data_IF_115563063222
#
_entry.id   IF_115563063222
#
_cell.length_a   1.000
_cell.length_b   1.000
_cell.length_c   1.000
_cell.angle_alpha   90.00
_cell.angle_beta   90.00
_cell.angle_gamma   90.00
#
_symmetry.space_group_name_H-M   'P 1'
#
loop_
_entity.id
_entity.type
_entity.pdbx_description
1 polymer ?
#
# COMPACT_ATOMS: atom_id res chain seq x y z
N UNK A 1 -28.67 -12.79 -25.20
CA UNK A 1 -27.62 -13.21 -24.13
C UNK A 1 -27.73 -12.22 -22.78
N UNK A 2 -27.94 -13.04 -21.87
CA UNK A 2 -27.86 -11.97 -20.64
C UNK A 2 -26.65 -12.18 -19.53
N UNK A 3 -25.92 -10.87 -20.19
CA UNK A 3 -24.76 -10.87 -19.03
C UNK A 3 -24.67 -10.62 -17.77
N UNK A 4 -23.98 -10.85 -16.98
CA UNK A 4 -23.96 -10.51 -15.13
C UNK A 4 -22.78 -9.95 -14.92
N UNK A 5 -23.04 -8.81 -14.08
CA UNK A 5 -22.04 -7.81 -13.72
C UNK A 5 -22.00 -8.37 -12.02
N UNK A 6 -20.34 -8.48 -12.00
CA UNK A 6 -19.93 -8.70 -10.93
C UNK A 6 -19.57 -7.43 -10.07
N UNK A 7 -20.02 -7.35 -9.21
CA UNK A 7 -19.85 -5.74 -8.23
C UNK A 7 -18.58 -5.62 -8.22
N UNK A 8 -17.32 -6.77 -7.53
CA UNK A 8 -16.02 -6.64 -7.55
C UNK A 8 -15.28 -5.81 -8.88
N UNK A 9 -15.60 -6.37 -9.71
CA UNK A 9 -14.89 -6.39 -11.24
C UNK A 9 -15.25 -4.88 -11.39
N UNK A 10 -16.58 -4.32 -11.47
CA UNK A 10 -17.12 -3.52 -11.60
C UNK A 10 -16.77 -2.48 -10.81
N UNK A 11 -16.64 -2.95 -9.48
CA UNK A 11 -15.86 -1.51 -8.95
C UNK A 11 -14.50 -1.07 -8.48
N UNK A 12 -13.45 -2.26 -9.39
CA UNK A 12 -11.98 -1.71 -9.72
C UNK A 12 -12.06 -0.82 -10.61
N UNK A 13 -12.68 -0.62 -11.84
CA UNK A 13 -12.99 0.57 -12.85
C UNK A 13 -13.21 1.80 -12.51
N UNK A 14 -12.68 2.79 -12.26
CA UNK A 14 -13.30 3.63 -11.52
C UNK A 14 -14.27 4.12 -12.51
N UNK A 15 -15.58 4.43 -11.77
CA UNK A 15 -17.01 4.89 -12.31
C UNK A 15 -16.56 5.98 -13.20
N UNK A 16 -17.38 6.52 -14.47
CA UNK A 16 -17.38 7.83 -15.48
C UNK A 16 -18.45 8.53 -14.65
N UNK A 17 -17.60 10.24 -15.01
CA UNK A 17 -18.76 11.12 -14.55
C UNK A 17 -20.35 10.67 -15.39
N UNK A 18 -21.46 11.67 -14.85
CA UNK A 18 -22.49 11.84 -15.46
C UNK A 18 -22.19 12.29 -16.66
N UNK A 19 -21.62 13.38 -17.24
CA UNK A 19 -21.22 13.70 -18.25
C UNK A 19 -20.10 12.96 -19.28
N UNK A 20 -19.32 12.19 -18.63
CA UNK A 20 -18.58 11.35 -19.49
C UNK A 20 -19.32 9.93 -19.79
N UNK A 21 -20.11 9.50 -18.77
CA UNK A 21 -21.36 8.58 -19.52
C UNK A 21 -22.29 9.16 -20.65
N UNK A 22 -22.82 10.00 -20.29
CA UNK A 22 -23.43 10.97 -21.52
C UNK A 22 -22.82 11.22 -22.71
N UNK A 23 -21.43 11.25 -22.81
CA UNK A 23 -20.76 11.44 -24.20
C UNK A 23 -20.46 10.11 -24.45
N UNK A 24 -20.63 9.15 -23.73
CA UNK A 24 -20.36 7.75 -24.16
C UNK A 24 -21.61 7.35 -24.77
N UNK A 25 -22.38 7.38 -24.13
CA UNK A 25 -24.31 7.49 -24.99
C UNK A 25 -24.15 7.93 -26.12
N UNK A 26 -24.08 9.43 -25.99
CA UNK A 26 -24.24 9.68 -27.97
C UNK A 26 -22.85 9.38 -29.12
N UNK A 27 -22.21 9.05 -28.77
CA UNK A 27 -21.01 8.64 -29.39
C UNK A 27 -21.43 7.06 -29.87
N UNK A 28 -21.53 6.22 -28.86
CA UNK A 28 -22.09 5.39 -29.60
C UNK A 28 -23.89 4.87 -30.43
N UNK A 29 -24.77 5.92 -29.89
CA UNK A 29 -25.91 6.54 -30.79
C UNK A 29 -25.60 6.48 -31.77
N UNK A 30 -24.85 7.80 -31.88
CA UNK A 30 -24.09 8.17 -33.65
C UNK A 30 -23.39 7.55 -33.92
N UNK A 31 -22.55 6.71 -33.72
CA UNK A 31 -22.00 5.37 -34.50
C UNK A 31 -22.81 4.08 -34.57
N UNK A 32 -23.86 3.87 -34.58
CA UNK A 32 -25.01 3.26 -34.53
C UNK A 32 -24.09 1.68 -34.07
N UNK A 33 -23.21 1.50 -33.33
CA UNK A 33 -22.77 0.63 -32.46
C UNK A 33 -21.93 0.65 -31.29
N UNK A 34 -21.53 -0.48 -30.86
CA UNK A 34 -20.92 -0.56 -29.94
C UNK A 34 -19.21 -0.84 -30.52
N UNK A 35 -17.97 0.19 -30.72
CA UNK A 35 -16.78 0.09 -31.42
C UNK A 35 -15.89 -1.42 -30.61
N UNK A 36 -15.70 -0.82 -29.41
CA UNK A 36 -14.84 -1.58 -28.70
C UNK A 36 -15.84 -2.84 -28.14
N UNK A 37 -15.82 -4.28 -28.38
CA UNK A 37 -16.66 -5.42 -27.86
C UNK A 37 -16.42 -5.36 -25.95
N UNK A 38 -17.77 -6.07 -25.34
CA UNK A 38 -18.02 -6.58 -24.31
C UNK A 38 -16.56 -7.47 -23.83
N UNK A 39 -16.33 -7.70 -22.94
CA UNK A 39 -14.98 -8.56 -22.84
C UNK A 39 -15.38 -9.84 -21.17
N UNK A 40 -15.74 -10.49 -21.42
CA UNK A 40 -16.75 -11.53 -20.38
C UNK A 40 -16.05 -12.74 -20.26
N UNK A 41 -15.95 -13.39 -19.07
CA UNK A 41 -15.63 -14.39 -18.30
C UNK A 41 -16.87 -15.35 -18.07
N UNK A 42 -16.83 -16.77 -19.27
CA UNK A 42 -18.85 -17.04 -18.95
C UNK A 42 -19.31 -16.29 -19.29
N UNK A 43 -20.15 -16.37 -18.25
CA UNK A 43 -21.40 -14.75 -18.49
C UNK A 43 -21.44 -13.77 -17.72
N UNK A 44 -19.69 -13.44 -17.27
CA UNK A 44 -19.63 -12.76 -16.20
C UNK A 44 -18.74 -11.30 -16.86
N UNK A 45 -19.40 -10.42 -17.00
CA UNK A 45 -18.31 -8.77 -17.60
C UNK A 45 -17.29 -8.75 -17.18
N UNK A 46 -16.31 -8.66 -17.75
CA UNK A 46 -14.83 -8.14 -17.15
C UNK A 46 -14.20 -6.85 -17.49
N UNK A 47 -14.80 -6.52 -18.66
CA UNK A 47 -14.69 -5.13 -19.30
C UNK A 47 -15.53 -4.54 -19.77
N UNK A 48 -16.06 -2.96 -19.87
CA UNK A 48 -17.45 -2.73 -20.80
C UNK A 48 -18.34 -2.46 -19.88
N UNK A 49 -18.48 -2.77 -18.55
CA UNK A 49 -19.74 -1.98 -17.88
C UNK A 49 -20.42 -0.90 -18.22
N UNK A 50 -19.79 0.26 -18.37
CA UNK A 50 -20.60 1.60 -18.83
C UNK A 50 -21.09 1.20 -20.39
N UNK A 51 -20.49 0.13 -21.05
CA UNK A 51 -20.85 0.41 -22.34
C UNK A 51 -22.44 -0.68 -22.27
N UNK A 52 -22.39 -1.80 -21.24
CA UNK A 52 -23.42 -2.69 -21.18
C UNK A 52 -24.70 -2.02 -20.96
N UNK A 53 -24.42 -1.15 -19.61
CA UNK A 53 -25.37 -0.49 -19.27
C UNK A 53 -25.94 0.55 -20.40
N UNK A 54 -25.41 1.03 -21.58
CA UNK A 54 -26.12 2.08 -22.52
C UNK A 54 -26.43 0.84 -23.37
N UNK A 55 -25.82 -0.05 -23.90
CA UNK A 55 -26.76 -1.07 -24.08
C UNK A 55 -27.91 -1.63 -24.15
N UNK A 56 -28.62 -1.71 -22.44
CA UNK A 56 -29.46 -2.28 -22.05
C UNK A 56 -30.40 -1.07 -22.09
N UNK A 57 -30.10 0.52 -22.07
CA UNK A 57 -30.98 1.38 -22.79
C UNK A 57 -31.34 1.39 -24.19
N UNK A 58 -30.46 0.74 -25.10
CA UNK A 58 -30.60 1.33 -26.44
C UNK A 58 -30.04 -0.43 -27.21
N UNK A 59 -31.30 -1.34 -26.79
CA UNK A 59 -31.20 -2.69 -26.89
C UNK A 59 -31.20 -3.53 -28.93
N UNK A 60 -30.95 -1.81 -29.33
CA UNK A 60 -30.85 -2.23 -31.20
C UNK A 60 -29.65 -2.10 -31.46
N UNK A 61 -28.82 -1.51 -30.69
CA UNK A 61 -27.03 -0.86 -30.81
C UNK A 61 -26.91 -2.27 -30.97
N UNK A 62 -26.17 -2.33 -32.44
CA UNK A 62 -25.01 -4.06 -32.59
C UNK A 62 -23.95 -3.81 -31.41
N UNK A 63 -23.62 -4.89 -30.78
CA UNK A 63 -22.23 -4.90 -30.07
C UNK A 63 -21.33 -6.22 -30.57
N UNK A 64 -20.29 -6.78 -29.88
CA UNK A 64 -20.11 -7.48 -30.11
C UNK A 64 -19.48 -8.02 -28.52
N UNK A 65 -18.60 -9.32 -28.26
CA UNK A 65 -18.51 -9.79 -26.94
C UNK A 65 -17.09 -10.97 -27.52
N UNK A 66 -16.42 -10.55 -26.50
CA UNK A 66 -14.91 -11.44 -26.63
C UNK A 66 -14.90 -12.21 -25.47
N UNK A 67 -14.98 -13.81 -25.45
CA UNK A 67 -14.45 -14.17 -24.38
C UNK A 67 -13.20 -14.22 -24.10
N UNK A 68 -12.84 -14.30 -22.54
CA UNK A 68 -11.80 -14.70 -22.21
C UNK A 68 -11.72 -15.41 -21.09
N UNK A 69 -11.43 -16.52 -21.35
CA UNK A 69 -10.36 -18.04 -19.56
C UNK A 69 -9.50 -17.29 -18.69
N UNK A 70 -9.99 -17.31 -17.64
CA UNK A 70 -9.37 -17.25 -16.26
C UNK A 70 -9.68 -18.68 -15.67
N UNK A 71 -8.19 -18.40 -14.95
CA UNK A 71 -8.19 -19.97 -14.01
C UNK A 71 -9.04 -20.03 -12.65
N UNK A 72 -8.91 -18.63 -12.54
CA UNK A 72 -9.40 -17.97 -10.81
C UNK A 72 -9.83 -16.89 -11.23
N UNK A 73 -10.75 -16.16 -10.02
CA UNK A 73 -11.21 -14.97 -9.91
C UNK A 73 -9.83 -13.43 -9.96
N UNK A 74 -8.67 -13.81 -9.15
CA UNK A 74 -7.98 -13.29 -8.57
C UNK A 74 -7.03 -12.70 -9.82
N UNK A 75 -7.18 -13.83 -11.15
CA UNK A 75 -6.74 -14.01 -12.68
C UNK A 75 -7.34 -12.79 -13.49
N UNK A 76 -8.30 -13.09 -13.29
CA UNK A 76 -9.29 -12.07 -14.06
C UNK A 76 -9.24 -10.39 -13.43
N UNK A 77 -9.02 -10.20 -12.26
CA UNK A 77 -8.83 -8.84 -11.17
C UNK A 77 -7.42 -8.36 -12.09
N UNK A 78 -6.18 -9.41 -12.05
CA UNK A 78 -5.36 -9.07 -12.47
C UNK A 78 -5.50 -8.55 -13.91
N UNK A 79 -6.04 -9.12 -14.58
CA UNK A 79 -6.19 -8.69 -15.87
C UNK A 79 -7.28 -7.60 -15.69
N UNK A 80 -8.21 -7.19 -14.95
CA UNK A 80 -8.74 -6.03 -15.05
C UNK A 80 -7.59 -4.90 -15.23
N UNK A 81 -6.99 -4.83 -13.85
CA UNK A 81 -6.04 -3.67 -13.60
C UNK A 81 -5.02 -3.19 -14.58
N UNK A 82 -4.45 -4.71 -15.13
CA UNK A 82 -3.53 -4.85 -16.19
C UNK A 82 -4.17 -3.81 -17.71
N UNK A 83 -5.38 -4.22 -18.26
CA UNK A 83 -6.12 -3.46 -19.02
C UNK A 83 -6.42 -2.26 -18.76
N UNK A 84 -6.76 -1.60 -17.34
CA UNK A 84 -7.12 0.16 -17.14
C UNK A 84 -5.64 0.55 -17.25
N UNK A 85 -4.14 -0.21 -16.68
CA UNK A 85 -3.26 0.78 -16.60
C UNK A 85 -3.00 0.80 -17.42
N UNK A 86 -2.91 -0.07 -19.11
CA UNK A 86 -2.74 0.74 -20.45
C UNK A 86 -3.08 1.60 -20.83
N UNK A 87 -4.74 2.74 -19.97
CA UNK A 87 -4.98 3.42 -20.66
C UNK A 87 -4.17 4.88 -20.42
N UNK A 88 -3.97 5.87 -21.77
CA UNK A 88 -3.36 6.68 -20.92
C UNK A 88 -4.04 7.68 -20.09
N UNK A 89 -5.39 7.70 -20.05
CA UNK A 89 -6.19 8.90 -19.13
C UNK A 89 -5.92 8.45 -17.52
N UNK A 90 -5.07 7.99 -16.64
CA UNK A 90 -5.18 7.50 -15.60
C UNK A 90 -4.39 8.95 -14.70
N UNK A 91 -4.84 9.35 -13.44
CA UNK A 91 -4.31 9.98 -12.44
C UNK A 91 -2.85 9.31 -11.56
N UNK A 92 -2.29 10.09 -11.14
CA UNK A 92 -1.01 9.33 -10.81
C UNK A 92 -1.35 7.86 -9.41
N UNK A 93 -2.51 8.70 -8.62
CA UNK A 93 -3.35 7.84 -7.33
C UNK A 93 -4.25 6.80 -8.32
N UNK A 94 -5.10 6.79 -9.01
CA UNK A 94 -5.73 5.73 -9.78
C UNK A 94 -4.46 4.88 -10.48
N UNK A 95 -3.25 4.96 -10.73
CA UNK A 95 -2.25 4.15 -11.32
C UNK A 95 -1.75 3.14 -10.19
N UNK A 96 -1.38 4.30 -8.67
CA UNK A 96 -1.00 3.58 -7.57
C UNK A 96 -2.17 2.49 -7.08
N UNK A 97 -3.18 2.96 -7.71
CA UNK A 97 -4.24 2.18 -6.53
C UNK A 97 -3.68 0.61 -7.36
N UNK A 98 -4.60 0.56 -8.84
CA UNK A 98 -4.67 -0.48 -9.57
C UNK A 98 -3.27 -1.08 -9.58
N UNK A 99 -2.06 -0.69 -9.54
CA UNK A 99 -0.57 -1.31 -9.10
C UNK A 99 -0.61 -2.35 -7.90
N UNK A 100 -1.47 -1.44 -6.85
CA UNK A 100 -1.71 -2.26 -5.61
C UNK A 100 -2.43 -3.56 -5.64
N UNK A 101 -3.61 -3.12 -5.74
CA UNK A 101 -4.65 -4.19 -6.48
C UNK A 101 -4.13 -5.13 -7.52
N UNK A 102 -3.68 -5.10 -8.37
CA UNK A 102 -2.73 -6.36 -9.13
C UNK A 102 -1.92 -6.72 -8.18
N UNK A 103 -1.21 -6.62 -7.73
CA UNK A 103 -0.08 -7.15 -6.75
C UNK A 103 -0.97 -8.00 -5.69
N UNK A 104 -1.65 -7.69 -4.86
CA UNK A 104 -2.80 -8.11 -4.15
C UNK A 104 -3.10 -9.22 -4.80
N UNK A 105 -3.99 -9.07 -5.49
CA UNK A 105 -4.86 -10.01 -6.28
C UNK A 105 -3.82 -11.24 -7.41
N UNK A 106 -2.78 -10.67 -7.46
CA UNK A 106 -1.79 -11.51 -7.76
C UNK A 106 -1.36 -12.61 -6.85
N UNK A 107 -0.94 -12.32 -5.73
CA UNK A 107 -0.38 -12.86 -4.49
C UNK A 107 -1.39 -13.93 -3.95
N UNK A 108 -3.06 -13.77 -4.10
CA UNK A 108 -3.84 -14.33 -4.13
C UNK A 108 -4.10 -15.70 -5.21
N UNK A 109 -3.83 -15.12 -6.24
CA UNK A 109 -3.46 -16.54 -7.28
C UNK A 109 -2.67 -17.76 -7.54
N UNK A 110 -1.50 -16.63 -6.75
CA UNK A 110 -0.04 -17.59 -6.57
C UNK A 110 -0.39 -18.71 -5.26
N UNK A 111 -1.04 -18.87 -4.32
CA UNK A 111 -1.30 -19.49 -3.40
C UNK A 111 -0.70 -18.72 -1.97
N UNK A 112 -1.18 -17.64 -1.55
CA UNK A 112 -0.59 -16.70 -0.30
C UNK A 112 0.31 -17.38 0.43
N UNK A 113 0.87 -16.60 0.68
CA UNK A 113 2.48 -17.27 1.74
C UNK A 113 3.05 -18.24 1.16
N UNK A 114 4.46 -17.99 0.51
CA UNK A 114 5.04 -19.25 0.79
C UNK A 114 5.56 -19.34 2.65
N UNK A 115 4.65 -20.17 2.87
CA UNK A 115 4.94 -20.49 4.44
C UNK A 115 6.88 -20.67 4.39
N UNK A 116 7.41 -19.55 5.34
CA UNK A 116 8.90 -20.21 5.78
C UNK A 116 9.03 -21.00 7.23
N UNK A 117 8.81 -22.03 6.03
CA UNK A 117 8.99 -23.30 6.67
C UNK A 117 10.04 -23.20 7.93
N UNK A 118 9.79 -23.48 8.98
CA UNK A 118 10.41 -23.60 10.30
C UNK A 118 10.82 -24.90 10.35
N UNK A 119 12.12 -25.69 10.98
CA UNK A 119 12.41 -26.82 11.59
C UNK A 119 11.38 -27.07 13.30
N UNK A 120 11.44 -28.14 13.75
CA UNK A 120 10.50 -28.17 14.93
C UNK A 120 11.68 -27.62 16.13
N UNK A 121 12.79 -26.82 16.11
CA UNK A 121 13.27 -25.96 16.74
C UNK A 121 13.48 -24.73 16.56
N UNK A 122 12.41 -24.49 15.77
CA UNK A 122 12.50 -22.54 15.50
C UNK A 122 12.84 -22.67 14.80
N UNK A 123 13.77 -22.97 14.18
CA UNK A 123 15.34 -22.22 13.39
C UNK A 123 14.54 -22.33 12.10
N UNK A 124 14.66 -20.88 10.98
CA UNK A 124 14.46 -20.57 9.91
C UNK A 124 14.71 -22.14 8.65
N UNK A 125 14.42 -22.84 8.17
CA UNK A 125 14.65 -23.80 7.26
C UNK A 125 14.43 -23.24 5.46
N UNK A 126 15.67 -22.23 5.36
CA UNK A 126 15.77 -22.04 3.95
C UNK A 126 16.42 -23.04 3.05
N UNK A 127 15.85 -23.83 2.96
CA UNK A 127 16.12 -25.41 2.26
C UNK A 127 15.17 -25.34 0.94
N UNK A 128 15.83 -24.43 -0.18
CA UNK A 128 15.46 -24.51 -1.45
C UNK A 128 16.47 -23.54 -2.00
N UNK A 129 17.46 -24.26 -1.97
CA UNK A 129 18.62 -24.25 -2.88
C UNK A 129 18.09 -25.13 -3.75
N UNK A 130 17.39 -24.72 -4.70
CA UNK A 130 16.96 -25.41 -6.44
C UNK A 130 17.88 -24.57 -7.00
N UNK A 131 18.82 -25.17 -7.78
CA UNK A 131 19.81 -24.21 -8.65
C UNK A 131 18.92 -23.92 -9.82
N UNK A 132 18.35 -23.02 -10.68
CA UNK A 132 17.56 -22.69 -11.10
C UNK A 132 16.38 -21.91 -11.25
N UNK A 133 16.71 -20.48 -11.55
CA UNK A 133 16.17 -19.38 -11.42
C UNK A 133 15.37 -19.28 -9.59
N UNK A 134 15.53 -19.01 -8.86
CA UNK A 134 14.53 -17.99 -7.80
C UNK A 134 13.47 -17.45 -8.71
N UNK A 135 12.24 -17.96 -8.26
CA UNK A 135 11.37 -17.75 -8.73
C UNK A 135 10.73 -15.94 -8.44
N UNK A 136 10.71 -15.46 -9.04
CA UNK A 136 10.56 -13.31 -9.15
C UNK A 136 9.63 -13.98 -7.75
N UNK A 137 9.23 -13.02 -7.15
CA UNK A 137 8.76 -12.60 -6.02
C UNK A 137 7.77 -11.57 -6.68
N UNK A 138 6.09 -11.93 -6.31
CA UNK A 138 4.98 -11.55 -6.75
C UNK A 138 4.81 -10.12 -7.31
N UNK A 139 6.18 -9.76 -6.20
CA UNK A 139 6.60 -7.99 -6.28
C UNK A 139 7.52 -7.78 -6.89
N UNK A 140 8.05 -8.25 -7.70
CA UNK A 140 9.55 -8.30 -8.40
C UNK A 140 8.86 -8.18 -10.16
N UNK A 141 7.80 -9.35 -10.20
CA UNK A 141 7.13 -9.12 -11.36
C UNK A 141 6.32 -7.88 -11.53
N UNK A 142 5.41 -7.78 -10.52
CA UNK A 142 4.69 -5.90 -11.04
C UNK A 142 5.20 -5.27 -11.22
N UNK A 143 6.81 -5.07 -10.26
CA UNK A 143 7.34 -4.02 -10.36
C UNK A 143 8.00 -3.77 -11.58
N UNK A 144 8.50 -5.38 -12.34
CA UNK A 144 9.15 -5.18 -13.77
C UNK A 144 7.70 -4.30 -14.88
N UNK A 145 6.88 -5.51 -14.95
CA UNK A 145 5.57 -5.07 -15.78
C UNK A 145 5.77 -3.60 -15.42
N UNK A 146 5.30 -2.80 -14.55
CA UNK A 146 4.99 -1.29 -14.25
C UNK A 146 6.28 -0.55 -14.28
N UNK A 147 7.84 -0.58 -14.97
CA UNK A 147 8.56 -0.64 -14.40
C UNK A 147 8.88 0.65 -13.28
N UNK A 148 8.56 0.16 -12.38
CA UNK A 148 8.68 0.24 -10.92
C UNK A 148 9.63 -0.11 -9.87
N UNK A 149 9.84 0.16 -8.80
CA UNK A 149 10.48 -0.51 -8.10
C UNK A 149 9.69 -1.50 -6.37
N UNK A 150 10.19 -2.36 -6.53
CA UNK A 150 9.34 -3.68 -5.51
C UNK A 150 8.51 -2.59 -4.41
N UNK A 151 9.50 -1.57 -3.83
CA UNK A 151 9.22 -0.88 -2.24
C UNK A 151 8.14 0.09 -3.15
N UNK A 152 7.71 0.47 -4.49
CA UNK A 152 6.50 1.02 -4.61
C UNK A 152 5.79 0.61 -4.98
N UNK A 153 5.72 -0.93 -5.04
CA UNK A 153 4.68 -2.09 -5.66
C UNK A 153 4.02 -1.98 -4.03
N UNK A 154 5.19 -2.10 -3.22
CA UNK A 154 4.39 -2.92 -1.44
C UNK A 154 3.84 -1.54 -1.00
N UNK A 155 3.96 -0.25 -1.16
CA UNK A 155 3.30 1.13 -0.46
C UNK A 155 2.35 1.27 -1.08
N UNK A 156 2.47 0.85 -2.73
CA UNK A 156 1.19 0.88 -3.64
C UNK A 156 0.04 0.06 -2.94
N UNK A 157 0.69 -1.45 -2.84
CA UNK A 157 -0.65 -2.20 -1.81
C UNK A 157 -1.04 -1.58 -0.62
N UNK A 158 -0.45 -0.78 0.01
CA UNK A 158 -0.54 -0.31 1.53
C UNK A 158 -1.82 0.80 1.13
N UNK A 159 -1.35 1.60 0.03
CA UNK A 159 -2.23 2.45 -0.10
C UNK A 159 -3.63 2.21 -0.52
N UNK A 160 -3.62 1.04 -1.70
CA UNK A 160 -4.64 0.95 -2.09
C UNK A 160 -5.77 -0.22 -0.76
N UNK A 161 -5.12 -0.85 0.07
CA UNK A 161 -5.61 -1.29 1.24
C UNK A 161 -6.41 -0.25 2.39
N UNK A 162 -5.29 1.01 1.87
CA UNK A 162 -6.16 1.98 3.44
C UNK A 162 -7.54 2.86 2.71
N UNK A 163 -6.75 3.37 1.00
CA UNK A 163 -7.98 3.55 0.47
C UNK A 163 -9.58 2.80 0.58
N UNK A 164 -9.79 0.97 0.74
CA UNK A 164 -10.76 0.36 0.57
C UNK A 164 -11.36 0.51 2.25
N UNK A 165 -10.24 0.30 3.30
CA UNK A 165 -10.49 0.72 4.90
C UNK A 165 -11.44 2.03 4.53
N UNK A 166 -10.92 3.05 4.32
CA UNK A 166 -11.95 4.42 4.30
C UNK A 166 -12.91 4.61 3.44
N UNK A 167 -12.77 3.75 2.36
CA UNK A 167 -14.60 3.71 1.78
C UNK A 167 -15.67 2.87 2.30
N UNK A 168 -15.25 1.66 3.41
CA UNK A 168 -15.83 0.70 3.94
C UNK A 168 -16.87 1.95 4.92
N UNK A 169 -15.95 2.92 5.75
CA UNK A 169 -16.47 3.83 6.55
C UNK A 169 -16.70 4.91 5.72
N UNK A 170 -16.92 5.44 4.64
CA UNK A 170 -17.40 6.72 4.35
C UNK A 170 -17.55 6.38 2.74
N UNK A 171 -18.38 6.32 2.33
CA UNK A 171 -18.63 5.54 0.81
C UNK A 171 -18.36 6.79 -0.07
N UNK A 172 -17.51 6.70 -1.20
CA UNK A 172 -17.05 7.93 -2.01
C UNK A 172 -15.68 8.55 -2.10
N UNK A 173 -15.45 7.95 -0.40
CA UNK A 173 -13.82 8.51 -0.23
C UNK A 173 -12.85 8.03 -1.48
N UNK A 174 -12.64 6.51 -1.59
CA UNK A 174 -12.22 6.46 -2.87
C UNK A 174 -11.90 7.14 -4.03
N UNK A 175 -13.36 7.60 -4.57
CA UNK A 175 -13.20 8.54 -5.55
C UNK A 175 -12.69 9.66 -5.80
N UNK A 176 -13.24 10.51 -4.56
CA UNK A 176 -12.72 11.56 -3.99
C UNK A 176 -10.85 11.92 -3.82
N UNK A 177 -10.77 10.83 -3.79
CA UNK A 177 -9.16 10.92 -3.32
C UNK A 177 -8.28 10.38 -4.66
N UNK A 178 -9.05 9.25 -5.56
CA UNK A 178 -8.36 9.15 -6.50
C UNK A 178 -8.44 9.93 -7.96
N UNK A 179 -9.39 10.87 -7.81
CA UNK A 179 -9.75 12.14 -8.49
C UNK A 179 -8.98 13.40 -7.94
N UNK A 180 -8.32 13.18 -7.21
CA UNK A 180 -7.38 14.55 -6.78
C UNK A 180 -8.44 15.48 -6.19
N UNK A 181 -9.49 15.10 -5.37
CA UNK A 181 -10.60 16.11 -4.49
C UNK A 181 -10.47 16.55 -3.83
N UNK A 182 -9.56 15.57 -3.25
CA UNK A 182 -8.97 15.33 -1.31
C UNK A 182 -7.82 14.97 -1.59
N UNK A 183 -6.94 16.13 -1.24
CA UNK A 183 -5.54 16.08 -1.34
C UNK A 183 -4.63 15.64 -0.10
N UNK A 184 -4.64 14.32 0.08
CA UNK A 184 -4.24 13.57 1.45
C UNK A 184 -2.91 12.93 1.17
N UNK A 185 -1.62 13.18 2.05
CA UNK A 185 -0.29 12.39 2.43
C UNK A 185 -0.88 10.71 1.73
N UNK A 186 -0.10 10.35 0.95
CA UNK A 186 -0.30 8.45 0.96
C UNK A 186 0.02 7.79 2.06
N UNK A 187 0.65 8.16 2.99
CA UNK A 187 1.53 8.04 4.41
C UNK A 187 -0.07 7.59 5.05
N UNK A 188 -0.67 8.74 5.20
CA UNK A 188 -1.49 8.93 6.41
C UNK A 188 -2.87 7.94 6.06
N UNK A 189 -3.59 7.90 4.77
CA UNK A 189 -4.14 6.84 4.09
C UNK A 189 -3.41 5.25 4.28
N UNK A 190 -2.56 5.20 3.83
CA UNK A 190 -1.71 3.74 4.23
C UNK A 190 -1.76 3.38 5.80
N UNK A 191 -1.72 4.17 6.41
CA UNK A 191 -1.86 3.46 8.00
C UNK A 191 -3.63 3.33 8.26
N UNK A 192 -4.52 3.89 7.99
CA UNK A 192 -5.98 3.86 8.64
C UNK A 192 -6.42 2.53 8.09
N UNK A 193 -5.52 1.19 7.65
CA UNK A 193 -5.92 -0.22 7.84
C UNK A 193 -5.79 -0.75 9.37
N UNK A 194 -4.32 -0.02 9.76
CA UNK A 194 -3.65 -0.37 11.45
C UNK A 194 -4.37 0.45 12.57
N UNK A 195 -5.21 1.33 12.33
CA UNK A 195 -6.18 1.83 13.42
C UNK A 195 -6.96 1.44 13.46
N UNK A 196 -7.45 1.29 15.20
CA UNK A 196 -8.53 1.10 15.66
C UNK A 196 -10.10 1.78 14.90
N UNK A 197 -11.42 0.94 15.00
CA UNK A 197 -12.88 1.41 14.47
C UNK A 197 -12.72 2.80 14.58
N UNK A 198 -12.64 2.86 16.39
CA UNK A 198 -13.13 4.80 15.98
C UNK A 198 -12.09 5.97 15.59
N UNK A 199 -10.88 5.44 16.45
CA UNK A 199 -9.78 6.22 15.24
C UNK A 199 -10.07 6.23 14.21
N UNK A 200 -9.97 5.17 13.10
CA UNK A 200 -9.94 5.56 11.66
C UNK A 200 -11.16 5.95 11.65
N UNK A 201 -12.34 6.08 11.76
CA UNK A 201 -13.34 7.02 11.78
C UNK A 201 -13.10 8.89 11.92
N UNK A 202 -12.57 8.88 12.51
CA UNK A 202 -11.83 10.02 13.02
C UNK A 202 -10.52 10.85 12.23
N UNK A 203 -9.94 9.93 11.45
CA UNK A 203 -8.86 9.75 10.56
C UNK A 203 -9.38 10.11 9.37
N UNK A 204 -10.46 9.38 9.02
CA UNK A 204 -11.21 9.94 7.47
C UNK A 204 -11.65 10.65 7.68
N UNK A 205 -12.37 11.05 8.96
CA UNK A 205 -13.28 12.34 8.75
C UNK A 205 -12.40 14.03 8.38
N UNK A 206 -10.97 13.74 9.31
CA UNK A 206 -9.98 14.40 8.84
C UNK A 206 -9.37 14.74 7.95
N UNK A 207 -8.78 13.48 7.14
CA UNK A 207 -8.69 13.50 5.52
C UNK A 207 -9.36 13.98 4.67
N UNK A 208 -10.65 14.05 5.11
CA UNK A 208 -11.92 15.07 4.34
C UNK A 208 -11.83 16.34 4.47
N UNK A 209 -11.63 16.60 5.66
CA UNK A 209 -11.57 18.09 5.90
C UNK A 209 -10.10 18.77 5.65
N UNK A 210 -9.25 17.64 4.75
CA UNK A 210 -8.20 18.46 3.99
C UNK A 210 -7.08 18.81 5.44
N UNK A 211 -7.06 17.71 6.98
CA UNK A 211 -6.47 18.06 8.41
C UNK A 211 -5.50 17.06 7.75
N UNK A 212 -4.32 16.94 8.53
CA UNK A 212 -3.19 15.72 8.46
C UNK A 212 -2.94 15.14 9.23
N UNK A 213 -3.73 13.71 8.91
CA UNK A 213 -3.60 12.74 9.93
C UNK A 213 -2.44 12.45 10.01
N UNK A 214 -1.41 12.87 11.42
CA UNK A 214 -0.23 12.17 11.94
C UNK A 214 -0.56 10.63 12.03
N UNK A 215 0.34 10.12 11.30
CA UNK A 215 0.52 8.60 11.12
C UNK A 215 0.54 8.17 13.04
N UNK A 216 -0.12 7.97 14.05
CA UNK A 216 0.34 7.41 15.44
C UNK A 216 1.36 6.82 15.21
N UNK A 217 2.65 7.52 15.24
CA UNK A 217 4.35 7.11 16.00
C UNK A 217 3.09 6.56 16.87
N UNK A 218 3.57 4.82 17.57
CA UNK A 218 3.21 4.31 19.13
C UNK A 218 3.98 5.48 19.47
N UNK A 219 3.99 6.53 20.08
CA UNK A 219 3.73 7.27 20.96
C UNK A 219 3.40 6.11 22.37
N UNK A 220 3.91 5.24 22.49
CA UNK A 220 3.49 3.85 23.79
C UNK A 220 3.26 5.09 24.93
N UNK A 221 2.20 5.55 24.73
CA UNK A 221 1.13 6.41 25.52
C UNK A 221 0.79 4.86 26.23
N UNK A 222 1.90 4.33 27.26
CA UNK A 222 1.33 3.09 28.38
C UNK A 222 0.63 4.01 29.45
N UNK A 223 -0.73 4.28 28.73
CA UNK A 223 -1.42 4.54 30.40
C UNK A 223 -1.57 2.93 31.22
N UNK A 224 -1.36 3.48 32.45
CA UNK A 224 -1.22 1.89 32.87
C UNK A 224 -2.18 1.33 33.19
N UNK A 225 -2.33 0.14 32.74
CA UNK A 225 -2.62 -1.16 33.12
C UNK A 225 -2.44 -1.01 34.22
N UNK A 226 -3.14 -1.27 36.08
CA UNK A 226 -3.13 -1.87 37.01
C UNK A 226 -3.29 -3.64 36.19
N UNK A 227 -1.43 -3.67 36.18
CA UNK A 227 -0.91 -4.77 36.43
C UNK A 227 -0.51 -5.45 37.67
N UNK A 228 -1.21 -5.96 38.65
CA UNK A 228 -1.43 -6.54 39.92
C UNK A 228 0.16 -7.06 40.08
N UNK A 229 0.55 -6.24 40.60
CA UNK A 229 2.41 -5.99 41.13
C UNK A 229 2.58 -7.66 41.70
N UNK A 230 3.43 -8.54 40.47
CA UNK A 230 4.51 -9.61 40.94
C UNK A 230 5.45 -8.57 40.70
N UNK A 231 6.22 -8.17 42.01
CA UNK A 231 7.79 -7.23 42.11
C UNK A 231 8.05 -8.76 41.97
N UNK A 232 9.04 -8.02 40.74
CA UNK A 232 9.97 -8.75 40.52
C UNK A 232 11.43 -7.77 40.53
N UNK A 233 11.68 -7.64 41.72
CA UNK A 233 13.18 -7.38 42.61
C UNK A 233 14.05 -6.82 40.62
N UNK A 234 13.59 -5.70 40.27
CA UNK A 234 15.39 -4.74 39.40
C UNK A 234 16.43 -4.93 40.19
N UNK A 235 17.12 -5.61 39.97
CA UNK A 235 18.47 -5.58 40.94
C UNK A 235 19.54 -4.45 40.28
N UNK A 236 20.32 -3.65 41.05
CA UNK A 236 21.11 -2.84 40.16
C UNK A 236 21.53 -3.07 39.05
N UNK A 237 22.06 -4.24 38.92
CA UNK A 237 22.64 -4.61 37.74
C UNK A 237 22.13 -4.91 36.29
N UNK A 238 20.78 -5.01 36.56
CA UNK A 238 19.63 -5.54 35.41
C UNK A 238 19.53 -3.73 34.69
N UNK A 239 19.48 -2.81 35.57
CA UNK A 239 19.61 -1.30 35.19
C UNK A 239 20.50 -0.87 34.85
N UNK A 240 22.24 -1.31 35.02
CA UNK A 240 23.17 -1.42 34.63
C UNK A 240 23.13 -1.41 32.94
N UNK A 241 22.90 -2.61 32.98
CA UNK A 241 23.02 -3.78 31.98
C UNK A 241 22.18 -2.95 30.71
N UNK A 242 20.67 -2.46 31.04
CA UNK A 242 20.23 -1.83 30.20
C UNK A 242 20.88 -0.12 29.65
N UNK A 243 21.26 0.59 30.56
CA UNK A 243 22.01 1.42 30.11
C UNK A 243 23.85 1.06 29.27
N UNK A 244 24.01 0.26 29.67
CA UNK A 244 25.28 -0.12 29.20
C UNK A 244 24.91 -0.87 27.27
N UNK A 245 24.01 -1.59 27.14
CA UNK A 245 22.99 -1.55 25.65
C UNK A 245 22.86 -0.13 25.21
N UNK A 246 22.19 0.82 25.96
CA UNK A 246 21.87 1.92 25.63
C UNK A 246 23.22 2.60 24.88
N UNK A 247 24.25 2.29 25.84
CA UNK A 247 25.65 2.83 25.23
C UNK A 247 26.65 2.63 24.03
N UNK A 248 26.57 1.51 24.05
CA UNK A 248 26.64 0.25 22.74
C UNK A 248 25.95 0.53 21.56
N UNK A 249 24.83 0.63 21.44
CA UNK A 249 23.75 0.80 20.41
C UNK A 249 24.31 2.53 19.83
N UNK A 250 24.37 3.18 20.89
CA UNK A 250 24.97 4.87 20.39
C UNK A 250 26.22 4.22 19.95
N UNK A 251 27.42 4.14 20.73
CA UNK A 251 28.72 3.82 20.03
C UNK A 251 29.02 3.24 18.72
N UNK A 252 27.93 2.12 18.49
CA UNK A 252 28.10 1.46 16.97
C UNK A 252 27.22 2.31 16.17
N UNK A 253 26.16 2.80 16.45
CA UNK A 253 25.45 3.60 14.80
C UNK A 253 26.44 4.70 14.72
N UNK A 254 26.77 5.18 15.70
CA UNK A 254 27.98 6.69 15.47
C UNK A 254 29.04 6.18 14.13
N UNK A 255 30.05 4.66 15.00
CA UNK A 255 30.97 4.16 14.18
C UNK A 255 31.09 4.17 13.19
N UNK A 256 29.31 3.34 12.52
CA UNK A 256 29.10 2.61 11.38
C UNK A 256 29.10 4.03 10.23
N UNK A 257 28.36 5.52 10.87
CA UNK A 257 27.73 6.16 10.36
C UNK A 257 29.67 7.20 9.57
N UNK A 258 30.19 7.40 10.98
CA UNK A 258 31.70 7.85 10.05
C UNK A 258 32.27 6.98 9.18
N UNK A 259 32.31 5.20 9.22
CA UNK A 259 33.22 4.74 8.53
C UNK A 259 32.25 4.95 6.81
N UNK A 260 31.29 4.86 7.01
CA UNK A 260 30.37 5.46 5.82
C UNK A 260 30.59 6.17 5.00
N UNK A 261 30.96 6.95 5.82
CA UNK A 261 31.00 8.64 5.33
C UNK A 261 32.65 8.79 5.74
N UNK A 262 33.45 7.94 5.72
CA UNK A 262 35.08 8.35 6.04
C UNK A 262 35.76 8.97 5.10
N UNK A 263 34.98 9.23 3.80
CA UNK A 263 35.76 10.55 2.61
C UNK A 263 35.46 11.75 2.99
N UNK A 264 33.83 11.86 3.48
CA UNK A 264 33.93 13.11 4.09
C UNK A 264 34.26 13.60 5.16
N UNK A 265 34.25 12.53 6.17
CA UNK A 265 35.13 12.71 7.38
C UNK A 265 36.52 13.57 7.43
N UNK A 266 37.43 13.26 6.35
CA UNK A 266 38.69 14.19 6.05
C UNK A 266 38.78 15.25 5.49
N UNK A 267 37.52 16.38 5.49
CA UNK A 267 37.33 17.67 5.08
C UNK A 267 37.06 18.11 6.54
N UNK A 268 38.40 19.58 6.22
CA UNK A 268 38.24 20.34 7.35
C UNK A 268 36.95 20.60 8.23
N UNK A 269 35.94 21.10 7.20
CA UNK A 269 34.76 21.58 7.77
C UNK A 269 33.57 20.46 7.98
N UNK A 270 34.06 19.14 7.73
CA UNK A 270 32.70 18.36 8.37
C UNK A 270 33.29 17.62 9.91
N UNK A 271 34.90 17.67 9.61
CA UNK A 271 35.35 17.20 10.88
C UNK A 271 34.73 18.50 12.19
N UNK A 272 34.94 20.16 11.95
CA UNK A 272 34.01 20.72 12.75
C UNK A 272 32.56 20.72 13.16
N UNK A 273 31.51 20.10 12.37
CA UNK A 273 30.45 19.92 12.46
C UNK A 273 30.18 18.33 13.11
N UNK A 274 31.06 17.79 13.15
CA UNK A 274 31.04 16.28 13.86
C UNK A 274 31.61 16.48 15.36
N UNK A 275 32.89 17.62 15.73
CA UNK A 275 33.01 17.85 16.41
C UNK A 275 32.01 18.78 17.50
N UNK A 276 31.31 19.73 16.74
CA UNK A 276 29.71 20.35 17.26
C UNK A 276 29.00 19.11 17.89
N UNK A 277 28.60 17.83 17.09
CA UNK A 277 27.60 17.19 17.43
C UNK A 277 27.82 16.74 18.74
N UNK A 278 29.42 16.39 18.23
CA UNK A 278 30.15 15.48 19.60
C UNK A 278 30.09 16.33 21.10
N UNK A 279 30.19 17.80 21.02
CA UNK A 279 29.75 18.93 22.06
C UNK A 279 28.65 18.95 22.67
N UNK A 280 27.00 19.41 21.58
CA UNK A 280 26.13 18.67 21.79
C UNK A 280 25.54 17.53 22.73
N UNK A 281 26.13 16.34 21.86
CA UNK A 281 25.91 15.01 22.87
C UNK A 281 25.93 15.28 24.31
N UNK A 282 27.63 15.72 24.46
CA UNK A 282 28.29 15.90 25.96
C UNK A 282 27.61 17.05 26.66
N UNK A 283 26.98 17.73 26.51
CA UNK A 283 25.82 18.99 27.05
C UNK A 283 24.57 17.84 27.43
N UNK A 284 24.09 17.16 26.46
CA UNK A 284 22.93 16.76 26.74
C UNK A 284 22.98 15.38 27.77
N UNK A 285 24.27 14.77 27.54
CA UNK A 285 24.61 13.53 28.89
C UNK A 285 24.90 14.30 30.07
N UNK A 286 25.67 15.59 30.37
CA UNK A 286 25.79 16.40 31.21
C UNK A 286 24.35 16.68 32.17
N UNK A 287 23.35 17.54 31.10
CA UNK A 287 21.97 17.33 32.26
C UNK A 287 21.02 16.25 32.56
N UNK A 288 21.77 14.70 31.89
CA UNK A 288 20.80 13.60 32.17
C UNK A 288 21.51 13.19 33.88
N UNK A 289 23.18 13.21 33.57
CA UNK A 289 23.34 13.46 35.32
C UNK A 289 23.23 14.27 36.33
N UNK A 290 22.37 15.58 36.16
CA UNK A 290 21.79 16.66 37.04
C UNK A 290 20.90 15.80 37.52
N UNK A 291 19.69 14.90 36.76
CA UNK A 291 18.56 14.67 37.29
C UNK A 291 18.62 13.07 38.22
N UNK A 292 20.15 12.32 38.03
CA UNK A 292 19.66 11.38 39.15
C UNK A 292 21.14 12.29 40.52
#
# INVERSE_FOLDING_TARGET
MQLKIDPEFRDKIPPLTAQEFSQLEDNIIKDGKVRDPLVVWGETIIDGHNRWAIIQKHPEVPYTVDTVDFPDRYAAIVWICQNQLGKRNLTNEQKTYLIGKEFEAQKMTQGGNTETKHDAFGRFTANLQSEGKRSRGTAEKVAEAHCSSVTSVERAARFASGIDAAETISPGFRESVLTGTIKAPKSDIASLPKMEEPERKKAVQAIQNGERVQPVKKEVEKEPEIIESTCTEYNSDDLKMELDACTETFFKNFKDTLVFHSTMVQQPDCKRKIEAALSEAETAIKKLRGII
#
